data_IF_773580156297
#
_entry.id   IF_773580156297
#
_cell.length_a   1.000
_cell.length_b   1.000
_cell.length_c   1.000
_cell.angle_alpha   90.00
_cell.angle_beta   90.00
_cell.angle_gamma   90.00
#
_symmetry.space_group_name_H-M   'P 1'
#
loop_
_entity.id
_entity.type
_entity.pdbx_description
1 polymer ?
#
# COMPACT_ATOMS: atom_id res chain seq x y z
N UNK A 1 13.60 6.85 -14.03
CA UNK A 1 12.31 8.15 -13.50
C UNK A 1 13.57 8.92 -12.71
N UNK A 2 13.21 10.70 -13.08
CA UNK A 2 14.01 11.11 -11.78
C UNK A 2 13.02 11.70 -10.47
N UNK A 3 14.12 11.70 -9.60
CA UNK A 3 12.57 12.24 -8.33
C UNK A 3 13.51 13.55 -8.02
N UNK A 4 12.07 14.32 -7.75
CA UNK A 4 12.18 15.71 -7.72
C UNK A 4 11.05 15.90 -6.50
N UNK A 5 12.14 16.32 -5.44
CA UNK A 5 11.84 16.89 -4.17
C UNK A 5 12.09 18.05 -3.84
N UNK A 6 10.60 18.59 -3.84
CA UNK A 6 10.68 20.55 -3.49
C UNK A 6 9.71 20.56 -2.51
N UNK A 7 9.61 21.40 -1.96
CA UNK A 7 8.78 21.82 -0.73
C UNK A 7 7.57 22.54 -1.74
N UNK A 8 8.05 23.04 -2.70
CA UNK A 8 7.02 24.00 -3.69
C UNK A 8 5.82 22.92 -4.65
N UNK A 9 6.27 21.31 -4.92
CA UNK A 9 5.82 20.33 -5.30
C UNK A 9 4.70 19.73 -4.22
N UNK A 10 4.87 20.10 -3.16
CA UNK A 10 3.27 19.61 -2.19
C UNK A 10 2.29 20.66 -3.04
N UNK A 11 1.08 20.19 -2.79
CA UNK A 11 -0.06 20.52 -3.47
C UNK A 11 -0.78 21.49 -2.08
N UNK A 12 -1.38 22.86 -2.25
CA UNK A 12 -2.33 23.24 -0.99
C UNK A 12 -3.38 22.32 -1.01
N UNK A 13 -4.41 21.68 -2.04
CA UNK A 13 -5.31 21.20 -1.80
C UNK A 13 -4.95 20.05 -1.99
N UNK A 14 -6.31 18.95 -2.04
CA UNK A 14 -6.21 17.63 -2.35
C UNK A 14 -7.37 17.20 -2.63
N UNK A 15 -7.95 16.91 -3.63
CA UNK A 15 -9.47 16.19 -3.64
C UNK A 15 -9.56 14.99 -4.12
N UNK A 16 -10.02 14.18 -3.23
CA UNK A 16 -10.13 12.70 -3.46
C UNK A 16 -11.66 12.46 -3.97
N UNK A 17 -11.65 12.45 -5.84
CA UNK A 17 -12.61 12.48 -6.07
C UNK A 17 -12.63 10.79 -6.54
N UNK A 18 -13.98 9.63 -6.03
CA UNK A 18 -14.03 8.62 -6.10
C UNK A 18 -14.76 8.41 -7.91
N UNK A 19 -15.38 9.31 -8.13
CA UNK A 19 -16.21 9.05 -9.55
C UNK A 19 -15.22 9.42 -10.14
N UNK A 20 -13.62 9.43 -10.56
CA UNK A 20 -12.97 10.08 -11.52
C UNK A 20 -12.02 8.59 -11.50
N UNK A 21 -12.42 7.70 -10.75
CA UNK A 21 -11.53 6.42 -10.28
C UNK A 21 -12.91 5.17 -10.79
N UNK A 22 -14.20 5.44 -11.95
CA UNK A 22 -15.03 4.19 -11.55
C UNK A 22 -14.65 3.48 -13.19
N UNK A 23 -14.16 4.22 -14.38
CA UNK A 23 -13.52 3.50 -15.24
C UNK A 23 -12.14 3.02 -15.05
N UNK A 24 -11.24 2.79 -13.99
CA UNK A 24 -10.29 1.98 -13.66
C UNK A 24 -10.78 0.83 -13.99
N UNK A 25 -10.20 0.23 -14.76
CA UNK A 25 -10.08 -1.45 -15.05
C UNK A 25 -9.99 -2.11 -13.66
N UNK A 26 -9.96 -3.46 -13.35
CA UNK A 26 -9.56 -4.39 -12.27
C UNK A 26 -8.26 -4.14 -12.36
N UNK A 27 -7.64 -4.74 -13.56
CA UNK A 27 -6.19 -4.57 -13.60
C UNK A 27 -5.49 -3.58 -13.06
N UNK A 28 -5.82 -2.53 -13.37
CA UNK A 28 -4.90 -1.10 -12.60
C UNK A 28 -5.81 -0.59 -11.07
N UNK A 29 -7.13 -1.29 -10.56
CA UNK A 29 -7.42 -1.04 -9.59
C UNK A 29 -6.54 -2.14 -8.50
N UNK A 30 -6.50 -3.26 -9.24
CA UNK A 30 -5.44 -4.01 -7.93
C UNK A 30 -3.97 -3.48 -8.17
N UNK A 31 -3.11 -3.06 -8.90
CA UNK A 31 -2.09 -2.54 -9.24
C UNK A 31 -1.82 -1.40 -8.12
N UNK A 32 -2.87 -0.36 -8.31
CA UNK A 32 -2.85 0.78 -7.71
C UNK A 32 -3.34 0.80 -5.82
N UNK A 33 -4.10 -0.62 -5.75
CA UNK A 33 -4.27 -1.14 -4.49
C UNK A 33 -3.07 -1.64 -3.63
N UNK A 34 -2.77 -2.07 -4.39
CA UNK A 34 -1.35 -2.92 -4.18
C UNK A 34 -0.16 -1.51 -3.73
N UNK A 35 -0.23 -0.85 -4.23
CA UNK A 35 0.45 0.05 -4.82
C UNK A 35 0.19 0.66 -3.19
N UNK A 36 -0.75 1.09 -3.33
CA UNK A 36 -1.11 1.80 -1.86
C UNK A 36 -0.99 1.43 -0.45
N UNK A 37 -0.83 -0.33 -0.59
CA UNK A 37 -1.13 -1.13 -0.02
C UNK A 37 0.88 -1.19 0.76
N UNK A 38 1.61 -1.20 -0.25
CA UNK A 38 2.93 -1.04 -0.23
C UNK A 38 3.47 0.20 0.63
N UNK A 39 2.92 1.18 0.02
CA UNK A 39 2.77 2.22 0.62
C UNK A 39 2.61 2.53 2.23
N UNK A 40 1.50 1.79 2.67
CA UNK A 40 1.22 1.95 4.14
C UNK A 40 1.77 1.44 4.89
N UNK A 41 2.62 -0.17 4.41
CA UNK A 41 3.01 -1.02 5.26
C UNK A 41 4.12 -0.71 5.20
N UNK A 42 5.11 -0.15 4.22
CA UNK A 42 6.06 0.42 4.14
C UNK A 42 6.86 1.49 5.03
N UNK A 43 5.57 2.56 5.12
CA UNK A 43 5.50 3.56 6.35
C UNK A 43 5.49 2.86 7.95
N UNK A 44 4.42 2.04 7.77
CA UNK A 44 4.62 1.54 9.37
C UNK A 44 5.84 0.44 9.91
N UNK A 45 6.05 -0.05 8.65
CA UNK A 45 7.58 -1.00 9.11
C UNK A 45 8.87 -0.73 9.29
N UNK A 46 8.54 0.68 8.69
CA UNK A 46 9.77 1.85 8.53
C UNK A 46 10.69 2.31 10.28
N UNK A 47 11.42 2.20 9.97
CA UNK A 47 12.17 2.62 11.71
C UNK A 47 11.72 3.81 11.99
N UNK A 48 12.36 4.37 12.96
CA UNK A 48 11.98 5.52 13.92
C UNK A 48 10.65 5.72 14.76
N UNK A 49 10.58 6.46 15.65
CA UNK A 49 9.52 6.93 16.35
C UNK A 49 8.38 8.02 15.51
N UNK A 50 7.31 7.65 14.98
CA UNK A 50 6.11 8.45 14.51
C UNK A 50 4.76 8.25 14.34
N UNK A 51 4.04 7.53 15.80
CA UNK A 51 3.01 7.16 16.36
C UNK A 51 1.64 7.95 15.05
N UNK A 52 1.65 8.96 15.11
CA UNK A 52 0.77 9.78 14.13
C UNK A 52 0.96 8.53 12.67
N UNK A 53 2.22 8.73 12.51
CA UNK A 53 2.18 8.13 10.54
C UNK A 53 2.01 6.51 10.72
N UNK A 54 2.13 5.85 12.07
CA UNK A 54 1.45 4.60 12.41
C UNK A 54 0.27 4.57 12.49
N UNK A 55 -0.32 5.30 13.11
CA UNK A 55 -1.64 5.53 13.06
C UNK A 55 -2.66 5.61 11.73
N UNK A 56 -2.11 6.24 11.06
CA UNK A 56 -2.61 6.85 9.81
C UNK A 56 -2.24 5.38 8.54
N UNK A 57 -1.33 4.95 8.56
CA UNK A 57 -0.73 3.93 7.78
C UNK A 57 -1.53 2.49 8.22
N UNK A 58 -1.80 1.85 9.63
CA UNK A 58 -2.12 0.82 10.33
C UNK A 58 -3.69 1.19 9.45
N UNK A 59 -4.66 2.04 9.45
CA UNK A 59 -5.77 2.43 9.10
C UNK A 59 -6.29 2.42 7.89
N UNK A 60 -4.94 2.82 7.04
CA UNK A 60 -4.78 2.70 5.18
C UNK A 60 -4.81 0.84 5.03
N UNK A 61 -3.86 0.27 5.89
CA UNK A 61 -4.10 -1.15 5.43
C UNK A 61 -5.33 -2.08 5.56
N UNK A 62 -5.72 -1.27 6.84
CA UNK A 62 -7.22 -2.02 6.85
C UNK A 62 -8.37 -1.36 6.14
N UNK A 63 -8.55 -0.29 5.49
CA UNK A 63 -9.40 0.03 4.28
C UNK A 63 -9.14 -0.77 2.92
N UNK A 64 -7.56 -0.96 3.16
CA UNK A 64 -7.46 -1.79 1.33
C UNK A 64 -7.72 -3.40 1.65
N UNK A 65 -7.43 -3.97 2.73
CA UNK A 65 -8.02 -5.24 3.49
C UNK A 65 -9.42 -5.47 2.95
N UNK A 66 -10.38 -4.07 3.65
CA UNK A 66 -12.02 -4.36 3.46
C UNK A 66 -12.30 -4.28 2.15
N UNK A 67 -11.51 -3.10 1.22
CA UNK A 67 -12.25 -3.08 -0.35
C UNK A 67 -11.67 -3.18 -1.36
N UNK A 68 -10.74 -3.73 -1.43
CA UNK A 68 -9.49 -3.53 -2.76
C UNK A 68 -10.42 -5.16 -3.20
N UNK A 69 -10.43 -6.04 -3.06
CA UNK A 69 -11.39 -7.04 -3.52
C UNK A 69 -12.23 -6.40 -4.08
N UNK A 70 -13.42 -6.04 -3.38
CA UNK A 70 -14.38 -5.12 -3.67
C UNK A 70 -14.19 -4.51 -5.03
N UNK A 71 -13.63 -3.28 -4.76
CA UNK A 71 -13.00 -2.15 -6.28
C UNK A 71 -12.96 -3.04 -6.88
N UNK A 72 -12.27 -4.31 -6.90
CA UNK A 72 -11.71 -4.91 -8.14
C UNK A 72 -12.70 -5.82 -8.88
N UNK A 73 -13.72 -6.61 -8.14
CA UNK A 73 -14.58 -7.23 -8.45
C UNK A 73 -15.78 -6.21 -9.17
N UNK A 74 -16.05 -5.01 -8.36
CA UNK A 74 -17.39 -3.57 -8.70
C UNK A 74 -16.74 -2.87 -9.02
N UNK A 75 -16.35 -2.85 -9.80
CA UNK A 75 -15.41 -0.90 -10.19
C UNK A 75 -16.47 0.42 -10.14
N UNK A 76 -17.29 -0.14 -9.84
CA UNK A 76 -18.88 1.20 -9.87
C UNK A 76 -19.09 1.15 -7.91
N UNK A 77 -18.49 0.40 -7.29
CA UNK A 77 -18.60 0.34 -6.08
C UNK A 77 -18.20 1.87 -5.72
N UNK A 78 -18.93 2.85 -5.11
CA UNK A 78 -18.62 4.25 -5.03
C UNK A 78 -17.42 4.37 -3.76
N UNK A 79 -18.33 3.66 -2.43
CA UNK A 79 -17.81 3.63 -1.05
C UNK A 79 -16.49 2.94 -1.34
N UNK A 80 -16.38 1.68 -2.38
CA UNK A 80 -14.95 0.75 -2.14
C UNK A 80 -14.20 1.77 -3.03
N UNK A 81 -14.42 2.63 -3.94
CA UNK A 81 -13.58 3.69 -4.34
C UNK A 81 -12.68 4.74 -3.58
N UNK A 82 -13.93 4.99 -2.81
CA UNK A 82 -13.49 5.99 -1.96
C UNK A 82 -12.58 5.73 -0.81
N UNK A 83 -12.75 4.97 -0.18
CA UNK A 83 -12.35 4.27 0.32
C UNK A 83 -10.71 3.88 0.27
N UNK A 84 -10.21 3.42 -1.01
CA UNK A 84 -9.19 2.99 -1.37
C UNK A 84 -8.05 4.63 -2.23
N UNK A 85 -9.18 4.98 -2.16
CA UNK A 85 -8.23 6.94 -2.55
C UNK A 85 -7.85 7.42 -1.45
N UNK A 86 -8.87 7.29 -0.28
CA UNK A 86 -8.83 7.51 1.17
C UNK A 86 -6.98 6.63 1.65
N UNK A 87 -7.42 5.07 1.53
CA UNK A 87 -5.73 4.62 1.76
C UNK A 87 -4.43 5.12 1.22
N UNK A 88 -4.76 5.01 -0.36
CA UNK A 88 -3.62 5.15 -1.10
C UNK A 88 -3.19 7.26 -0.39
N UNK A 89 -4.22 8.21 -0.02
CA UNK A 89 -3.66 9.61 0.61
C UNK A 89 -3.34 9.13 1.64
N UNK A 90 -3.43 8.58 2.63
CA UNK A 90 -2.86 8.11 4.02
C UNK A 90 -1.71 7.36 3.71
N UNK A 91 -1.75 6.49 2.74
CA UNK A 91 -0.07 5.88 2.26
C UNK A 91 0.98 6.87 2.24
N UNK A 92 0.62 7.86 1.21
CA UNK A 92 1.33 9.00 0.86
C UNK A 92 1.62 10.05 2.23
N UNK A 93 1.15 10.29 2.73
CA UNK A 93 1.06 10.47 4.26
C UNK A 93 1.69 10.49 4.85
N UNK A 94 1.79 8.98 5.35
CA UNK A 94 2.82 8.02 6.29
C UNK A 94 3.69 7.54 5.83
N UNK A 95 4.06 7.53 4.51
CA UNK A 95 5.46 7.61 3.75
C UNK A 95 6.57 8.64 4.04
N UNK A 96 6.09 9.81 4.32
CA UNK A 96 7.05 10.46 5.14
C UNK A 96 7.84 10.12 6.06
N UNK A 97 7.89 9.05 6.86
CA UNK A 97 8.49 8.23 7.76
C UNK A 97 9.81 7.64 7.17
N UNK A 98 9.23 7.25 6.07
CA UNK A 98 10.32 6.22 5.03
C UNK A 98 9.22 5.19 4.38
N UNK A 99 10.33 4.90 3.11
CA UNK A 99 9.82 3.58 1.98
C UNK A 99 10.99 2.59 2.35
N UNK A 100 10.85 1.60 2.04
CA UNK A 100 11.65 0.44 2.10
C UNK A 100 11.88 -0.04 0.49
N UNK A 101 12.57 -1.73 0.98
CA UNK A 101 12.73 -2.05 -0.19
C UNK A 101 11.98 -2.87 -1.39
N UNK A 102 10.65 -2.91 -0.92
CA UNK A 102 9.52 -2.78 -1.93
C UNK A 102 9.95 -1.86 -3.18
N UNK A 103 10.15 -0.26 -2.68
CA UNK A 103 10.38 0.74 -3.80
C UNK A 103 10.95 0.80 -4.24
N UNK A 104 12.18 0.19 -3.20
CA UNK A 104 13.49 0.24 -4.14
C UNK A 104 13.85 -0.33 -5.12
N UNK A 105 13.66 -1.46 -5.38
CA UNK A 105 13.21 -2.45 -5.87
C UNK A 105 12.62 -2.09 -7.58
N UNK A 106 11.50 -2.06 -6.82
CA UNK A 106 10.44 -1.38 -8.00
C UNK A 106 10.91 -0.33 -9.02
N UNK A 107 11.27 0.75 -8.70
CA UNK A 107 11.88 1.75 -9.17
C UNK A 107 12.78 1.51 -9.98
N UNK A 108 13.90 1.12 -10.10
CA UNK A 108 15.18 0.68 -11.13
C UNK A 108 14.43 -0.10 -12.30
N UNK A 109 13.49 -1.11 -11.77
CA UNK A 109 12.58 -2.17 -12.59
C UNK A 109 11.74 -1.80 -13.57
N UNK A 110 10.88 -1.31 -12.81
CA UNK A 110 9.72 -0.06 -13.84
C UNK A 110 10.59 0.96 -15.12
N UNK A 111 11.51 1.39 -14.50
CA UNK A 111 12.67 2.34 -15.48
C UNK A 111 13.08 1.90 -16.72
N UNK A 112 13.89 0.65 -16.39
CA UNK A 112 14.57 -0.01 -17.23
C UNK A 112 13.35 -0.60 -18.32
N UNK A 113 12.52 -1.50 -17.61
CA UNK A 113 11.66 -2.31 -18.03
C UNK A 113 9.76 -2.13 -18.82
N UNK A 114 9.40 -1.05 -18.15
CA UNK A 114 8.42 -0.05 -18.25
C UNK A 114 7.40 -1.04 -18.10
N UNK A 115 8.03 -1.64 -16.60
CA UNK A 115 6.31 -2.57 -15.99
C UNK A 115 5.55 -1.31 -14.86
N UNK A 116 4.50 -1.75 -15.11
CA UNK A 116 3.60 -0.77 -14.28
C UNK A 116 3.69 -1.21 -12.62
N UNK A 117 4.22 0.42 -11.68
CA UNK A 117 4.67 0.35 -10.52
C UNK A 117 4.03 -0.41 -9.62
N UNK A 118 2.93 -0.51 -9.51
CA UNK A 118 1.99 -0.99 -8.25
C UNK A 118 1.90 -2.55 -8.56
N UNK A 119 2.34 -2.87 -9.41
CA UNK A 119 2.35 -4.73 -10.03
C UNK A 119 3.90 -4.86 -9.76
N UNK A 120 4.99 -4.50 -9.67
CA UNK A 120 6.09 -4.36 -9.13
C UNK A 120 6.06 -4.23 -8.06
N UNK A 121 5.26 -4.02 -7.15
CA UNK A 121 5.43 -3.44 -5.69
C UNK A 121 5.08 -4.85 -5.35
N UNK A 122 3.71 -4.99 -5.89
CA UNK A 122 2.82 -6.05 -5.70
C UNK A 122 3.81 -7.61 -5.78
N UNK A 123 4.24 -7.58 -6.79
CA UNK A 123 5.46 -8.72 -7.06
C UNK A 123 6.60 -8.92 -5.89
N UNK A 124 7.78 -7.61 -5.57
CA UNK A 124 8.75 -7.61 -4.69
C UNK A 124 8.14 -7.89 -3.04
N UNK A 125 6.71 -7.77 -2.66
CA UNK A 125 6.05 -7.54 -1.47
C UNK A 125 6.27 -8.49 -0.62
N UNK A 126 6.09 -9.86 -0.73
CA UNK A 126 5.93 -10.87 -0.11
C UNK A 126 7.56 -11.39 0.27
N UNK A 127 8.64 -11.00 -0.81
CA UNK A 127 9.90 -11.17 -0.95
C UNK A 127 10.18 -10.71 0.09
N UNK A 128 10.63 -9.18 -0.15
CA UNK A 128 10.40 -8.44 1.19
C UNK A 128 10.27 -8.39 2.27
N UNK A 129 9.00 -9.13 2.42
CA UNK A 129 8.61 -8.92 3.73
C UNK A 129 9.46 -10.39 4.75
N UNK A 130 9.36 -11.39 3.42
CA UNK A 130 10.30 -12.67 4.30
C UNK A 130 11.49 -12.20 4.56
N UNK A 131 12.07 -11.53 3.93
CA UNK A 131 13.77 -10.75 3.78
C UNK A 131 13.94 -10.51 5.05
N UNK A 132 12.76 -9.38 5.39
CA UNK A 132 13.30 -8.21 6.57
C UNK A 132 12.36 -8.94 8.22
N UNK A 133 11.65 -10.24 7.65
CA UNK A 133 11.27 -11.03 8.98
C UNK A 133 11.40 -10.46 10.48
N UNK A 134 13.08 -11.13 10.76
CA UNK A 134 13.57 -10.94 11.76
C UNK A 134 13.59 -9.28 12.43
N UNK A 135 13.47 -8.30 11.38
CA UNK A 135 13.34 -6.82 11.92
C UNK A 135 11.68 -6.13 12.21
N UNK A 136 11.00 -6.70 11.26
CA UNK A 136 9.29 -6.25 11.18
C UNK A 136 8.32 -7.29 11.50
N UNK A 137 8.82 -8.27 12.47
CA UNK A 137 7.75 -9.32 12.76
C UNK A 137 6.92 -8.55 14.12
N UNK A 138 7.70 -7.96 14.59
CA UNK A 138 6.77 -7.66 15.98
C UNK A 138 5.96 -6.38 15.34
N UNK A 139 6.19 -5.91 14.49
CA UNK A 139 5.29 -4.72 13.55
C UNK A 139 3.73 -5.45 12.90
N UNK A 140 4.10 -6.69 12.17
CA UNK A 140 3.36 -7.50 11.57
C UNK A 140 1.93 -7.70 12.62
N UNK A 141 2.56 -8.39 13.56
CA UNK A 141 1.92 -8.98 14.98
C UNK A 141 1.09 -7.80 14.88
N UNK A 142 1.98 -6.22 15.45
CA UNK A 142 0.80 -5.18 15.39
C UNK A 142 -0.68 -5.50 14.75
N UNK A 143 -0.04 -5.26 13.89
CA UNK A 143 -0.75 -5.07 12.31
C UNK A 143 -2.33 -5.91 12.62
N UNK A 144 -2.01 -7.28 12.40
CA UNK A 144 -2.85 -8.61 12.78
C UNK A 144 -3.51 -8.13 14.36
N UNK A 145 -3.04 -8.10 14.91
CA UNK A 145 -3.97 -7.27 15.93
C UNK A 145 -5.20 -6.54 15.86
N UNK A 146 -4.92 -5.44 15.26
CA UNK A 146 -5.52 -3.90 14.63
C UNK A 146 -6.60 -4.57 13.91
N UNK A 147 -6.51 -5.86 12.89
CA UNK A 147 -6.81 -5.85 11.71
C UNK A 147 -7.62 -7.43 12.33
N UNK A 148 -7.88 -7.80 13.76
CA UNK A 148 -8.33 -8.61 14.28
C UNK A 148 -8.21 -10.03 13.57
N UNK A 149 -7.20 -10.19 12.88
CA UNK A 149 -7.00 -11.65 12.21
C UNK A 149 -5.76 -12.07 12.91
N UNK A 150 -5.40 -13.53 12.21
CA UNK A 150 -4.59 -14.98 12.77
C UNK A 150 -3.20 -14.08 13.18
N UNK A 151 -2.86 -14.40 14.37
CA UNK A 151 -1.42 -13.21 15.24
C UNK A 151 -0.42 -13.76 14.78
N UNK A 152 -0.22 -14.31 13.34
CA UNK A 152 1.01 -14.57 12.68
C UNK A 152 1.36 -13.70 11.73
N UNK A 153 2.70 -14.20 11.32
CA UNK A 153 3.62 -13.01 10.52
C UNK A 153 3.29 -14.43 9.14
N UNK A 154 3.39 -15.38 9.01
CA UNK A 154 3.09 -16.04 8.23
C UNK A 154 1.66 -16.21 7.35
N UNK A 155 0.58 -15.96 8.32
CA UNK A 155 -0.94 -15.77 8.02
C UNK A 155 -1.02 -14.11 7.62
N UNK A 156 -0.10 -13.28 7.93
CA UNK A 156 -0.27 -12.28 7.03
C UNK A 156 0.57 -12.11 5.76
N UNK A 157 1.81 -12.92 5.56
CA UNK A 157 2.08 -13.14 4.29
C UNK A 157 0.90 -14.10 3.17
N UNK A 158 0.92 -14.91 3.55
CA UNK A 158 -0.59 -16.17 3.28
C UNK A 158 -1.46 -14.92 2.55
N UNK A 159 -2.11 -13.73 3.26
CA UNK A 159 -3.03 -13.03 2.80
C UNK A 159 -2.05 -12.61 1.94
N UNK A 160 -0.95 -11.73 1.87
CA UNK A 160 -0.87 -10.89 0.25
C UNK A 160 -0.32 -11.79 -0.08
N UNK A 161 -0.33 -12.86 -0.17
CA UNK A 161 -0.07 -13.83 -1.28
C UNK A 161 -1.33 -14.25 -2.49
N UNK A 162 -2.55 -13.84 -1.51
CA UNK A 162 -4.04 -14.35 -1.32
C UNK A 162 -4.50 -13.19 -2.52
N UNK A 163 -4.05 -11.92 -2.29
CA UNK A 163 -4.32 -10.55 -2.74
C UNK A 163 -4.02 -10.78 -4.24
N UNK A 164 -2.48 -11.67 -4.65
CA UNK A 164 -2.28 -11.96 -6.03
C UNK A 164 -2.52 -12.52 -6.41
N UNK A 165 -3.46 -13.67 -6.33
CA UNK A 165 -4.07 -14.54 -7.23
C UNK A 165 -5.58 -14.30 -7.74
N UNK A 166 -5.93 -13.07 -7.35
CA UNK A 166 -7.49 -12.69 -7.64
C UNK A 166 -7.00 -11.43 -8.45
#
# INVERSE_FOLDING_TARGET
KKIIFHPKMLPSIVILDPILTLDLSPRLTAATGMDALAHNLEAFCSPGFHPMANGIAIEGIKLIKKYLITAYKDGKNIEARMSLLSASSMGSTAFQKGLGAIHSLSHPVNSKFNIHHGLSNAIFMPYVLSFNKSEIEHKILEICDYLSVNKSFDSFLEWILDLRKD
#
